data_IF_915453808784
#
_entry.id   IF_915453808784
#
_cell.length_a   1.000
_cell.length_b   1.000
_cell.length_c   1.000
_cell.angle_alpha   90.00
_cell.angle_beta   90.00
_cell.angle_gamma   90.00
#
_symmetry.space_group_name_H-M   'P 1'
#
loop_
_entity.id
_entity.type
_entity.pdbx_description
1 polymer ?
#
# COMPACT_ATOMS: atom_id res chain seq x y z
N UNK A 1 4.76 17.55 -9.81
CA UNK A 1 3.82 17.41 -9.61
C UNK A 1 3.22 15.72 -9.77
N UNK A 2 3.01 14.31 -9.52
CA UNK A 2 2.86 13.64 -10.55
C UNK A 2 0.98 13.82 -9.97
N UNK A 3 0.46 13.77 -10.88
CA UNK A 3 -0.83 14.30 -10.86
C UNK A 3 -2.07 13.42 -11.94
N UNK A 4 -1.25 12.40 -12.64
CA UNK A 4 -2.51 12.25 -13.71
C UNK A 4 -3.38 10.93 -13.00
N UNK A 5 -4.40 10.71 -13.39
CA UNK A 5 -5.40 9.64 -12.48
C UNK A 5 -4.63 8.21 -13.01
N UNK A 6 -3.60 8.10 -14.13
CA UNK A 6 -2.78 6.62 -14.30
C UNK A 6 -1.69 6.69 -13.08
N UNK A 7 -0.98 7.86 -12.78
CA UNK A 7 -0.31 7.72 -11.41
C UNK A 7 -0.32 7.34 -10.41
N UNK A 8 -1.81 8.01 -10.28
CA UNK A 8 -2.40 8.02 -8.75
C UNK A 8 -2.85 6.43 -8.87
N UNK A 9 -3.36 5.54 -9.73
CA UNK A 9 -3.44 4.13 -10.11
C UNK A 9 -1.79 3.33 -9.93
N UNK A 10 -1.17 3.78 -10.15
CA UNK A 10 0.11 2.99 -9.85
C UNK A 10 0.83 3.27 -8.79
N UNK A 11 0.70 4.33 -8.02
CA UNK A 11 0.57 4.15 -6.89
C UNK A 11 0.47 3.52 -6.05
N UNK A 12 -1.08 3.37 -5.63
CA UNK A 12 -1.89 2.55 -5.02
C UNK A 12 -1.53 0.74 -5.86
N UNK A 13 -1.29 0.73 -6.92
CA UNK A 13 -1.06 -0.94 -7.06
C UNK A 13 0.29 -1.04 -6.98
N UNK A 14 1.44 -0.51 -7.18
CA UNK A 14 2.94 -0.90 -6.48
C UNK A 14 2.85 -0.97 -4.95
N UNK A 15 2.26 0.07 -4.51
CA UNK A 15 2.02 -0.61 -2.60
C UNK A 15 1.05 -1.62 -2.29
N UNK A 16 -0.07 -2.19 -3.40
CA UNK A 16 -0.01 -3.78 -3.24
C UNK A 16 0.91 -4.79 -3.55
N UNK A 17 1.21 -4.74 -4.41
CA UNK A 17 2.70 -5.49 -4.98
C UNK A 17 3.48 -5.93 -3.65
N UNK A 18 3.80 -4.39 -3.37
CA UNK A 18 4.68 -4.82 -2.24
C UNK A 18 3.85 -5.23 -0.84
N UNK A 19 2.87 -4.80 -0.33
CA UNK A 19 1.98 -5.16 0.40
C UNK A 19 1.90 -7.04 0.39
N UNK A 20 1.63 -7.41 -0.61
CA UNK A 20 1.10 -8.45 -0.91
C UNK A 20 2.33 -9.34 -0.31
N UNK A 21 3.28 -9.20 -0.40
CA UNK A 21 5.30 -10.03 -0.25
C UNK A 21 5.35 -9.33 1.70
N UNK A 22 4.87 -8.78 1.95
CA UNK A 22 5.59 -8.55 3.82
C UNK A 22 4.70 -9.19 4.24
N UNK A 23 4.99 -9.28 5.62
CA UNK A 23 4.31 -9.68 6.88
C UNK A 23 3.79 -8.48 7.18
N UNK A 24 4.57 -7.42 7.57
CA UNK A 24 3.64 -5.92 8.30
C UNK A 24 4.63 -5.00 7.33
N UNK A 25 4.32 -3.96 7.28
CA UNK A 25 4.99 -2.45 6.87
C UNK A 25 4.49 -1.28 6.98
N UNK A 26 4.94 0.10 7.16
CA UNK A 26 4.75 1.49 7.93
C UNK A 26 4.78 2.19 6.62
N UNK A 27 4.76 3.68 6.57
CA UNK A 27 4.89 4.95 5.79
C UNK A 27 6.27 4.79 5.34
N UNK A 28 7.06 4.56 6.07
CA UNK A 28 8.85 4.51 6.21
C UNK A 28 8.95 3.66 5.10
N UNK A 29 8.70 1.75 5.06
CA UNK A 29 8.83 1.33 4.69
C UNK A 29 8.34 1.33 2.97
N UNK A 30 7.30 2.18 2.76
CA UNK A 30 7.24 2.47 1.67
C UNK A 30 7.89 3.32 0.61
N UNK A 31 8.09 4.41 1.52
CA UNK A 31 8.86 5.85 0.96
C UNK A 31 10.46 5.44 0.79
N UNK A 32 11.11 4.08 1.20
CA UNK A 32 12.45 4.09 0.88
C UNK A 32 12.13 2.97 -0.15
N UNK A 33 11.18 1.82 -0.44
CA UNK A 33 11.42 0.69 -0.79
C UNK A 33 10.22 0.43 -1.87
N UNK A 34 9.34 1.80 -2.07
CA UNK A 34 8.34 1.77 -3.11
C UNK A 34 8.18 2.74 -3.91
N UNK A 35 8.02 4.23 -2.96
CA UNK A 35 7.28 4.90 -3.89
C UNK A 35 8.65 6.66 -3.60
N UNK A 36 9.13 6.81 -4.52
CA UNK A 36 9.72 8.10 -4.32
C UNK A 36 8.67 9.76 -4.17
N UNK A 37 7.96 9.95 -3.15
CA UNK A 37 6.95 10.88 -2.95
C UNK A 37 6.36 11.58 -1.65
N UNK A 38 5.87 12.51 -1.34
CA UNK A 38 5.85 12.73 -0.30
C UNK A 38 5.23 11.55 0.77
N UNK A 39 5.60 11.65 2.02
CA UNK A 39 4.98 10.64 2.93
C UNK A 39 3.00 11.02 3.22
N UNK A 40 2.56 12.34 3.06
CA UNK A 40 1.53 12.40 2.66
C UNK A 40 0.74 11.85 1.62
N UNK A 41 1.12 11.70 0.32
CA UNK A 41 0.54 11.09 -0.45
C UNK A 41 0.74 9.44 -0.69
N UNK A 42 1.67 9.07 0.32
CA UNK A 42 1.68 7.51 0.37
C UNK A 42 0.17 7.26 1.86
N UNK A 43 0.65 8.19 2.61
CA UNK A 43 -0.86 8.00 3.76
C UNK A 43 -2.36 8.22 2.80
N UNK A 44 -2.64 8.81 1.80
CA UNK A 44 -3.29 8.66 1.59
C UNK A 44 -3.74 7.81 0.18
N UNK A 45 -2.62 7.29 -0.70
CA UNK A 45 -2.87 5.73 -0.76
C UNK A 45 -3.23 5.24 0.18
N UNK A 46 -2.85 4.86 1.39
CA UNK A 46 -3.27 3.54 2.09
C UNK A 46 -4.66 4.13 2.89
N UNK A 47 -5.08 5.08 2.87
CA UNK A 47 -6.73 5.49 3.05
C UNK A 47 -7.15 4.95 2.06
N UNK A 48 -6.89 5.18 0.72
CA UNK A 48 -7.74 4.52 -0.05
C UNK A 48 -7.83 2.94 -0.11
N UNK A 49 -6.83 2.18 -0.23
CA UNK A 49 -6.62 1.03 0.03
C UNK A 49 -7.76 0.56 1.13
N UNK A 50 -7.16 0.74 2.76
CA UNK A 50 -7.48 0.09 3.85
C UNK A 50 -9.49 0.83 3.01
N UNK A 51 -10.34 2.02 2.68
CA UNK A 51 -11.54 2.03 2.39
C UNK A 51 -11.87 1.06 1.76
N UNK A 52 -10.79 0.46 0.97
CA UNK A 52 -11.21 -0.78 -0.38
C UNK A 52 -11.03 -2.07 0.33
N UNK A 53 -10.71 -2.11 1.04
CA UNK A 53 -10.43 -3.59 2.33
C UNK A 53 -9.35 -4.50 1.17
N UNK A 54 -8.34 -3.83 1.03
CA UNK A 54 -7.01 -4.30 0.38
C UNK A 54 -5.99 -4.03 1.72
N UNK A 55 -5.65 -3.11 1.87
CA UNK A 55 -4.92 -3.23 3.79
C UNK A 55 -5.89 -3.01 4.79
N UNK A 56 -4.83 -3.48 6.24
CA UNK A 56 -5.50 -3.10 7.32
C UNK A 56 -4.73 -2.76 7.87
N UNK A 57 -5.14 -1.98 9.19
CA UNK A 57 -4.44 -0.74 9.88
C UNK A 57 -4.49 -1.98 10.78
N UNK A 58 -2.80 -2.50 11.71
CA UNK A 58 -2.39 -2.91 12.71
C UNK A 58 -2.13 -2.38 14.16
N UNK A 59 -1.37 -1.17 13.75
CA UNK A 59 -1.29 0.01 14.91
C UNK A 59 -1.23 1.23 14.17
N UNK A 60 -1.34 1.96 15.08
CA UNK A 60 -1.49 3.92 14.29
C UNK A 60 -0.23 3.59 13.28
N UNK A 61 0.88 3.21 13.38
CA UNK A 61 1.86 2.95 12.62
C UNK A 61 1.82 1.60 11.58
N UNK A 62 1.49 0.46 11.99
CA UNK A 62 1.62 -0.49 11.05
C UNK A 62 0.29 -1.31 10.27
N UNK A 63 0.70 -1.49 9.06
CA UNK A 63 -0.31 -1.74 8.58
C UNK A 63 -0.09 -3.47 8.19
N UNK A 64 -0.74 -4.05 7.21
CA UNK A 64 -0.82 -5.08 6.51
C UNK A 64 -1.84 -5.79 5.67
N UNK A 65 -1.59 -6.34 4.91
CA UNK A 65 -2.18 -6.62 3.13
C UNK A 65 -3.36 -7.37 3.53
N UNK A 66 -4.22 -8.05 3.67
CA UNK A 66 -5.87 -8.55 3.81
C UNK A 66 -5.33 -9.79 3.14
N UNK A 67 -6.22 -10.87 3.35
CA UNK A 67 -6.10 -11.94 2.63
C UNK A 67 -6.69 -12.04 1.47
N UNK A 68 -7.67 -10.64 0.88
CA UNK A 68 -8.05 -10.70 -0.22
C UNK A 68 -6.88 -10.04 -1.26
N UNK A 69 -5.68 -9.15 -0.99
CA UNK A 69 -4.66 -8.63 -1.33
C UNK A 69 -3.47 -9.60 -1.64
N UNK A 70 -3.46 -10.90 -0.57
CA UNK A 70 -2.34 -11.60 -0.88
C UNK A 70 -3.03 -12.84 -1.56
N UNK A 71 -4.11 -13.13 -2.09
CA UNK A 71 -4.97 -13.96 -3.36
C UNK A 71 -4.96 -13.09 -4.36
N UNK A 72 -5.26 -11.81 -4.64
CA UNK A 72 -5.05 -11.38 -5.71
C UNK A 72 -3.47 -11.52 -6.27
N UNK A 73 -2.42 -11.51 -5.65
CA UNK A 73 -1.37 -11.43 -5.95
C UNK A 73 -0.33 -13.11 -5.87
N UNK A 74 -1.68 -14.14 -5.80
CA UNK A 74 -1.46 -15.18 -5.44
C UNK A 74 0.23 -15.71 -4.51
N UNK A 75 -0.20 -14.77 -3.07
CA UNK A 75 0.59 -14.97 -2.08
C UNK A 75 0.24 -15.81 -1.22
N UNK A 76 0.87 -17.28 -0.97
CA UNK A 76 -0.18 -18.31 0.02
C UNK A 76 0.13 -17.30 1.39
N UNK A 77 -0.70 -17.84 2.27
CA UNK A 77 -1.05 -17.09 3.81
C UNK A 77 0.03 -18.39 4.55
#
# INVERSE_FOLDING_TARGET
MRNTALEIFENRFDILMFAAHTTTFNVTDIFEAVLDTSRMTIRKCLSDLIESGYIEKLSVYDYQATAKTKELFKVTL
#
